data_IF_432058977395
#
_entry.id   IF_432058977395
#
_cell.length_a   1.000
_cell.length_b   1.000
_cell.length_c   1.000
_cell.angle_alpha   90.00
_cell.angle_beta   90.00
_cell.angle_gamma   90.00
#
_symmetry.space_group_name_H-M   'P 1'
#
loop_
_entity.id
_entity.type
_entity.pdbx_description
1 polymer ?
#
# COMPACT_ATOMS: atom_id res chain seq x y z
N UNK A 1 2.92 7.97 5.13
CA UNK A 1 1.39 8.28 5.18
C UNK A 1 0.83 9.77 5.31
N UNK A 2 1.22 10.55 6.30
CA UNK A 2 0.94 11.65 6.85
C UNK A 2 1.02 12.97 5.62
N UNK A 3 2.22 12.56 4.92
CA UNK A 3 2.85 13.57 4.19
C UNK A 3 2.14 13.24 2.20
N UNK A 4 1.09 12.48 2.38
CA UNK A 4 0.60 12.07 1.18
C UNK A 4 -0.57 12.55 1.16
N UNK A 5 -1.53 12.86 0.11
CA UNK A 5 -3.42 12.53 0.08
C UNK A 5 -3.58 11.65 -0.17
N UNK A 6 -4.65 11.15 0.62
CA UNK A 6 -5.35 9.84 0.89
C UNK A 6 -6.23 9.79 -0.19
N UNK A 7 -6.28 8.76 -0.81
CA UNK A 7 -7.20 7.78 -1.71
C UNK A 7 -7.29 6.33 -1.53
N UNK A 8 -9.03 6.18 -2.17
CA UNK A 8 -9.00 4.60 -1.34
C UNK A 8 -8.41 4.26 -2.65
N UNK A 9 -8.36 2.69 -3.09
CA UNK A 9 -7.11 2.06 -3.74
C UNK A 9 -7.71 1.69 -5.49
N UNK A 10 -8.88 1.95 -5.92
CA UNK A 10 -9.69 2.37 -6.70
C UNK A 10 -9.63 3.40 -7.89
N UNK A 11 -8.87 4.37 -6.74
CA UNK A 11 -8.15 6.07 -7.61
C UNK A 11 -6.43 5.91 -7.73
N UNK A 12 -5.99 4.91 -7.17
CA UNK A 12 -4.67 5.19 -7.38
C UNK A 12 -4.17 4.33 -8.58
N UNK A 13 -2.78 5.84 -9.01
CA UNK A 13 -2.22 5.79 -10.63
C UNK A 13 -1.07 5.12 -9.63
N UNK A 14 -0.31 4.66 -10.96
CA UNK A 14 1.02 3.72 -11.10
C UNK A 14 2.08 5.05 -10.43
N UNK A 15 2.78 4.61 -9.59
CA UNK A 15 3.65 5.82 -8.79
C UNK A 15 2.72 5.96 -7.63
N UNK A 16 1.84 5.65 -7.33
CA UNK A 16 1.03 5.98 -5.90
C UNK A 16 1.64 5.23 -4.86
N UNK A 17 1.71 5.53 -3.86
CA UNK A 17 2.16 4.92 -2.83
C UNK A 17 0.55 3.98 -2.00
N UNK A 18 0.63 3.12 -1.41
CA UNK A 18 -0.39 1.79 -0.47
C UNK A 18 0.02 1.73 0.46
N UNK A 19 -0.93 1.91 1.50
CA UNK A 19 -0.43 1.52 2.83
C UNK A 19 -1.56 0.52 3.21
N UNK A 20 -0.65 -0.01 4.50
CA UNK A 20 -0.99 -1.34 5.14
C UNK A 20 -0.89 -1.07 6.97
N UNK A 21 -1.90 -1.47 7.45
CA UNK A 21 -1.47 -1.89 8.88
C UNK A 21 -1.82 -3.03 9.55
N UNK A 22 -1.47 -3.49 10.62
CA UNK A 22 -1.33 -4.74 11.05
C UNK A 22 -0.41 -5.99 10.48
N UNK A 23 0.49 -5.67 9.82
CA UNK A 23 1.22 -6.51 9.19
C UNK A 23 2.37 -7.31 9.92
N UNK A 24 3.01 -6.32 10.98
CA UNK A 24 3.55 -7.00 12.20
C UNK A 24 3.30 -5.96 13.37
N UNK A 25 3.30 -6.76 14.27
CA UNK A 25 2.99 -5.93 15.93
C UNK A 25 4.02 -5.03 16.03
N UNK A 26 4.06 -3.82 15.25
CA UNK A 26 4.98 -2.48 15.37
C UNK A 26 4.30 -1.39 15.98
N UNK A 27 3.01 -1.10 17.17
CA UNK A 27 2.30 -0.33 17.76
C UNK A 27 1.75 1.07 16.64
N UNK A 28 2.40 0.86 15.63
CA UNK A 28 2.15 2.40 14.61
C UNK A 28 0.89 1.79 13.82
N UNK A 29 0.08 2.72 13.61
CA UNK A 29 -1.14 2.69 12.23
C UNK A 29 -0.51 1.70 10.97
N UNK A 30 0.34 2.43 10.53
CA UNK A 30 1.22 2.28 9.34
C UNK A 30 2.03 1.04 9.45
N UNK A 31 1.98 0.11 9.38
CA UNK A 31 3.12 -0.89 9.51
C UNK A 31 3.87 -1.52 7.91
N UNK A 32 3.46 -0.80 6.88
CA UNK A 32 3.80 -1.19 5.63
C UNK A 32 3.36 -0.19 4.64
N UNK A 33 4.07 0.04 3.68
CA UNK A 33 4.01 0.57 2.40
C UNK A 33 4.76 0.21 1.31
N UNK A 34 3.55 0.16 0.21
CA UNK A 34 4.03 -0.76 -0.84
C UNK A 34 4.07 0.87 -2.48
N UNK A 35 4.49 0.37 -3.46
CA UNK A 35 4.69 1.10 -4.44
C UNK A 35 3.28 0.68 -5.43
N UNK A 36 2.10 1.62 -6.30
CA UNK A 36 1.19 0.86 -6.77
C UNK A 36 1.51 1.12 -8.07
N UNK A 37 1.72 -0.30 -8.73
CA UNK A 37 2.06 -0.14 -10.21
C UNK A 37 0.92 -0.15 -11.35
N UNK A 38 -0.13 -0.16 -10.81
CA UNK A 38 -1.35 -0.70 -12.11
C UNK A 38 -1.51 -1.89 -11.81
N UNK A 39 -2.80 -2.23 -12.48
CA UNK A 39 -3.13 -3.41 -12.64
C UNK A 39 -3.62 -4.21 -11.28
N UNK A 40 -3.92 -3.77 -9.96
CA UNK A 40 -3.80 -4.05 -8.59
C UNK A 40 -3.40 -4.88 -8.26
N UNK A 41 -1.77 -4.32 -8.57
CA UNK A 41 -0.01 -5.07 -8.30
C UNK A 41 0.94 -3.64 -7.72
N UNK A 42 1.19 -3.75 -6.65
CA UNK A 42 2.16 -3.05 -6.06
C UNK A 42 3.53 -4.06 -6.33
N UNK A 43 4.77 -2.81 -6.06
CA UNK A 43 5.68 -3.34 -5.23
C UNK A 43 6.43 -2.94 -4.17
N UNK A 44 7.06 -4.06 -3.50
CA UNK A 44 7.14 -3.65 -2.07
C UNK A 44 8.51 -4.73 -1.45
N UNK A 45 8.96 -3.76 -0.40
CA UNK A 45 10.28 -4.65 0.27
C UNK A 45 9.40 -5.70 1.41
N UNK A 46 9.20 -6.74 0.60
CA UNK A 46 8.10 -7.75 1.57
C UNK A 46 9.63 -8.77 1.75
N UNK A 47 8.93 -10.10 1.86
CA UNK A 47 9.80 -11.03 1.79
C UNK A 47 9.32 -12.53 0.97
N UNK A 48 9.64 -12.80 0.08
CA UNK A 48 10.60 -11.71 -0.60
C UNK A 48 10.36 -10.51 -1.78
N UNK A 49 11.32 -9.41 -1.98
CA UNK A 49 11.37 -8.10 -2.56
C UNK A 49 10.60 -8.62 -3.95
N UNK A 50 9.57 -7.71 -4.27
CA UNK A 50 8.78 -7.66 -5.68
C UNK A 50 7.64 -7.56 -5.79
N UNK A 51 6.75 -8.00 -6.66
CA UNK A 51 5.89 -7.78 -6.98
C UNK A 51 4.53 -8.25 -6.31
N UNK A 52 3.70 -7.72 -5.55
CA UNK A 52 2.00 -8.38 -5.02
C UNK A 52 0.84 -8.05 -5.84
N UNK A 53 0.06 -9.29 -5.66
CA UNK A 53 -1.62 -9.14 -5.71
C UNK A 53 -2.40 -8.73 -5.11
N UNK A 54 -2.71 -7.23 -5.07
CA UNK A 54 -3.31 -6.22 -4.13
C UNK A 54 -4.64 -6.95 -4.02
N UNK A 55 -5.10 -8.00 -4.67
CA UNK A 55 -6.52 -8.77 -4.67
C UNK A 55 -6.63 -9.91 -3.63
N UNK A 56 -5.43 -10.10 -3.75
CA UNK A 56 -5.04 -11.32 -2.13
C UNK A 56 -5.73 -10.78 -1.30
N UNK A 57 -6.79 -11.74 -0.69
CA UNK A 57 -7.19 -11.49 0.75
C UNK A 57 -6.18 -11.46 1.81
N UNK A 58 -4.92 -11.18 2.13
CA UNK A 58 -4.14 -11.25 3.23
C UNK A 58 -3.79 -9.65 3.02
N UNK A 59 -3.92 -9.14 1.46
CA UNK A 59 -3.55 -7.14 1.43
C UNK A 59 -5.16 -6.61 1.70
N UNK A 60 -5.98 -7.54 1.37
CA UNK A 60 -7.24 -6.59 1.74
C UNK A 60 -7.63 -6.97 3.08
N UNK A 61 -7.04 -7.60 3.40
CA UNK A 61 -7.62 -7.30 5.23
C UNK A 61 -6.54 -6.15 5.73
N UNK A 62 -5.69 -5.90 5.43
CA UNK A 62 -4.86 -4.65 6.13
C UNK A 62 -4.49 -3.60 5.49
N UNK A 63 -5.18 -3.27 4.09
CA UNK A 63 -5.28 -2.06 3.47
C UNK A 63 -5.96 -1.10 3.88
N UNK A 64 -5.41 0.04 4.35
CA UNK A 64 -5.60 1.19 4.78
C UNK A 64 -6.06 2.46 3.36
N UNK A 65 -5.50 2.41 2.26
CA UNK A 65 -5.83 2.90 1.16
C UNK A 65 -4.22 3.02 0.27
N UNK A 66 -4.86 3.99 -0.64
CA UNK A 66 -3.62 4.77 -1.21
C UNK A 66 -3.35 5.95 -0.84
N UNK A 67 -2.08 6.60 -1.28
CA UNK A 67 -1.81 7.79 -1.19
C UNK A 67 -0.39 8.57 -1.78
N UNK A 68 -1.25 9.56 -2.80
CA UNK A 68 -0.34 10.16 -3.85
C UNK A 68 1.01 11.54 -2.84
N UNK A 69 1.88 11.33 -3.26
CA UNK A 69 2.55 12.41 -2.42
C UNK A 69 2.46 14.17 -3.46
N UNK A 70 1.85 14.96 -2.21
CA UNK A 70 1.51 16.11 -2.06
C UNK A 70 2.99 17.06 -2.81
N UNK A 71 2.47 17.49 -3.62
CA UNK A 71 4.20 18.47 -4.57
C UNK A 71 3.58 20.14 -4.46
#
# INVERSE_FOLDING_TARGET
YDATQHLPLSQAKAGDLVFFHSTYNAGSYVTHVGIYVGNNQMYHAGDPIGYADLSSSYWQQHLIGAGRVKQ
#
